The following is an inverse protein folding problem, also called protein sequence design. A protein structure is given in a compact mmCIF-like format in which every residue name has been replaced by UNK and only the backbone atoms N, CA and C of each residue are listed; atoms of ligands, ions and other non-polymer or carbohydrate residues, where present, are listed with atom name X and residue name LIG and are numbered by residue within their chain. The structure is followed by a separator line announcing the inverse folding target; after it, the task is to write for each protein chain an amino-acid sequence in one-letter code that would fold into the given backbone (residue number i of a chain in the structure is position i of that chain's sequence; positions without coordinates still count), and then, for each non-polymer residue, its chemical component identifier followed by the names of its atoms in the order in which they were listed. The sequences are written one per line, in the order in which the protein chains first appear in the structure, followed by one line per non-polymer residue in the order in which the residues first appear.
data_IF_377600126657
#
_entry.id   IF_377600126657
#
_cell.length_a   1.000
_cell.length_b   1.000
_cell.length_c   1.000
_cell.angle_alpha   90.00
_cell.angle_beta   90.00
_cell.angle_gamma   90.00
#
_symmetry.space_group_name_H-M   'P 1'
#
loop_
_entity.id
_entity.type
_entity.pdbx_description
1 polymer ?
#
# COMPACT_ATOMS: atom_id res chain seq x y z
N UNK A 1 -4.70 -11.47 6.04
CA UNK A 1 -3.88 -12.56 4.98
C UNK A 1 -3.04 -12.80 6.44
N UNK A 2 -2.31 -12.90 6.04
CA UNK A 2 -1.05 -13.08 7.18
C UNK A 2 -1.30 -14.12 8.57
N UNK A 3 -2.42 -13.34 9.27
CA UNK A 3 -3.19 -13.99 9.47
C UNK A 3 -3.88 -15.47 10.04
N UNK A 4 -4.55 -15.64 8.97
CA UNK A 4 -5.17 -16.67 8.36
C UNK A 4 -3.62 -17.62 7.71
N UNK A 5 -2.78 -17.40 7.92
CA UNK A 5 -1.60 -18.18 7.30
C UNK A 5 -1.27 -18.56 8.40
N UNK A 6 -1.67 -18.44 9.59
CA UNK A 6 -0.25 -18.64 11.01
C UNK A 6 0.90 -17.77 11.11
N UNK A 7 0.49 -16.74 10.66
CA UNK A 7 1.94 -15.43 11.08
C UNK A 7 1.56 -15.28 12.06
N UNK A 8 2.61 -14.37 12.87
CA UNK A 8 3.00 -13.82 14.35
C UNK A 8 2.47 -12.63 13.92
N UNK A 9 3.00 -11.22 14.76
CA UNK A 9 3.27 -10.19 15.08
C UNK A 9 4.45 -9.43 13.89
N UNK A 10 5.39 -9.84 13.41
CA UNK A 10 6.47 -9.67 12.72
C UNK A 10 5.87 -10.25 11.44
N UNK A 11 5.48 -11.15 10.39
CA UNK A 11 5.11 -11.58 9.36
C UNK A 11 3.55 -10.60 8.75
N UNK A 12 2.86 -10.09 10.40
CA UNK A 12 1.89 -9.48 10.55
C UNK A 12 2.47 -7.83 9.67
N UNK A 13 3.52 -7.28 10.45
CA UNK A 13 3.86 -6.04 10.22
C UNK A 13 4.40 -6.23 8.83
N UNK A 14 5.70 -7.20 8.33
CA UNK A 14 6.19 -7.61 7.22
C UNK A 14 4.98 -7.54 6.22
N UNK A 15 3.68 -8.48 6.30
CA UNK A 15 2.55 -8.07 5.09
C UNK A 15 2.28 -6.87 4.65
N UNK A 16 2.30 -5.79 5.95
CA UNK A 16 1.88 -4.61 5.89
C UNK A 16 2.77 -3.95 5.32
N UNK A 17 3.89 -3.91 5.79
CA UNK A 17 5.14 -3.29 4.99
C UNK A 17 5.16 -3.14 3.57
N UNK A 18 5.33 -4.65 3.15
CA UNK A 18 4.83 -5.18 1.48
C UNK A 18 3.90 -4.93 1.37
N UNK A 19 2.75 -4.67 1.82
CA UNK A 19 1.51 -4.55 0.95
C UNK A 19 1.49 -2.59 0.75
N UNK A 20 2.12 -1.79 1.37
CA UNK A 20 1.71 -0.28 1.67
C UNK A 20 3.77 0.18 0.38
N UNK A 21 4.49 -0.89 0.51
CA UNK A 21 5.79 -0.57 -0.52
C UNK A 21 5.39 -0.64 -1.80
N UNK A 22 3.64 -1.82 -2.10
CA UNK A 22 4.18 -2.11 -3.41
C UNK A 22 2.78 -1.21 -3.65
N UNK A 23 1.69 -0.87 -3.33
CA UNK A 23 0.25 -0.14 -3.26
C UNK A 23 0.39 1.27 -3.36
N UNK A 24 1.28 1.66 -2.37
CA UNK A 24 1.34 3.11 -2.13
C UNK A 24 1.86 3.69 -3.76
N UNK A 25 0.71 4.87 -3.87
CA UNK A 25 0.58 5.77 -5.25
C UNK A 25 -0.53 5.20 -6.00
N UNK A 26 -0.57 3.40 -5.72
CA UNK A 26 -2.14 3.50 -6.85
C UNK A 26 -3.09 4.96 -7.06
N UNK A 27 -3.35 5.56 -7.70
CA UNK A 27 -4.19 6.61 -7.43
C UNK A 27 -5.59 6.61 -7.80
N UNK A 28 -5.99 7.29 -6.89
CA UNK A 28 -7.89 7.28 -6.83
C UNK A 28 -8.18 8.06 -7.81
N UNK A 29 -9.43 7.30 -8.77
CA UNK A 29 -9.88 8.72 -9.67
C UNK A 29 -11.19 8.50 -9.92
N UNK A 30 -12.03 8.20 -8.30
CA UNK A 30 -13.65 7.98 -8.15
C UNK A 30 -14.43 7.39 -8.29
N UNK A 31 -14.15 6.08 -7.84
CA UNK A 31 -15.26 4.97 -7.78
C UNK A 31 -15.89 4.47 -9.42
N UNK A 32 -14.66 4.82 -10.04
CA UNK A 32 -15.58 4.41 -11.65
C UNK A 32 -14.79 2.67 -11.94
N UNK A 33 -14.83 2.50 -12.94
CA UNK A 33 -14.73 1.00 -13.30
C UNK A 33 -13.37 0.33 -13.00
N UNK A 34 -12.20 1.41 -12.70
CA UNK A 34 -10.52 1.03 -12.13
C UNK A 34 -10.74 0.61 -10.83
N UNK A 35 -11.85 1.37 -9.93
CA UNK A 35 -11.63 0.74 -8.58
C UNK A 35 -11.67 -1.28 -9.13
N UNK A 36 -13.18 -1.59 -9.49
CA UNK A 36 -12.87 -2.86 -9.68
C UNK A 36 -11.85 -3.21 -9.36
N UNK A 37 -10.47 -3.46 -10.79
CA UNK A 37 -9.36 -3.59 -11.12
C UNK A 37 -8.61 -3.84 -10.33
N UNK A 38 -8.53 -2.18 -9.38
CA UNK A 38 -7.64 -1.86 -8.29
C UNK A 38 -8.08 -2.85 -6.86
N UNK A 39 -8.81 -2.73 -6.73
CA UNK A 39 -9.50 -3.73 -5.70
C UNK A 39 -9.63 -5.08 -6.15
N UNK A 40 -9.31 -5.72 -7.00
CA UNK A 40 -8.91 -7.02 -7.63
C UNK A 40 -7.51 -7.11 -7.56
N UNK A 41 -6.82 -6.25 -7.72
CA UNK A 41 -4.73 -6.03 -7.42
C UNK A 41 -4.45 -6.32 -5.98
N UNK A 42 -4.91 -5.10 -5.20
CA UNK A 42 -5.31 -5.34 -3.65
C UNK A 42 -5.21 -6.68 -3.18
N UNK A 43 -6.39 -6.99 -3.54
CA UNK A 43 -6.65 -8.85 -2.99
C UNK A 43 -5.73 -9.65 -3.69
N UNK A 44 -5.03 -9.89 -4.68
CA UNK A 44 -4.57 -11.10 -5.01
C UNK A 44 -2.90 -10.75 -3.96
N UNK A 45 -2.39 -9.11 -4.16
CA UNK A 45 -1.08 -8.69 -3.61
C UNK A 45 -1.37 -8.63 -1.99
N UNK A 46 -2.04 -8.92 -1.25
CA UNK A 46 -2.10 -9.08 -0.07
C UNK A 46 -2.28 -10.69 0.11
N UNK A 47 -2.74 -11.39 -0.70
CA UNK A 47 -1.52 -13.20 -0.41
C UNK A 47 -0.26 -13.18 -0.70
N UNK A 48 0.22 -11.88 -1.76
CA UNK A 48 1.34 -12.42 -2.52
C UNK A 48 2.04 -11.51 -0.92
N UNK A 49 2.05 -10.16 -0.67
CA UNK A 49 2.38 -9.92 0.54
C UNK A 49 2.66 -10.79 1.69
N UNK A 50 1.87 -11.71 2.07
CA UNK A 50 1.27 -12.45 3.24
C UNK A 50 2.41 -13.42 3.39
N UNK A 51 2.40 -14.12 1.96
CA UNK A 51 3.63 -15.55 1.62
C UNK A 51 4.78 -14.92 1.33
N UNK A 52 5.12 -13.75 1.29
CA UNK A 52 6.51 -13.05 1.14
C UNK A 52 6.65 -12.50 2.52
N UNK A 53 6.38 -11.90 3.57
CA UNK A 53 6.41 -11.95 4.74
C UNK A 53 6.60 -13.31 5.51
N UNK A 54 5.54 -13.90 5.20
CA UNK A 54 5.87 -15.53 6.27
C UNK A 54 7.21 -16.60 5.53
N UNK A 55 7.57 -16.39 4.32
CA UNK A 55 8.83 -16.68 4.14
C UNK A 55 10.25 -15.50 4.28
N UNK A 56 10.25 -14.92 5.33
CA UNK A 56 11.25 -13.71 5.74
C UNK A 56 11.59 -12.33 4.99
N UNK A 57 10.45 -12.52 3.56
CA UNK A 57 10.98 -11.31 2.61
C UNK A 57 9.89 -10.32 3.36
N UNK A 58 10.57 -9.10 3.76
CA UNK A 58 9.80 -8.39 3.89
C UNK A 58 10.60 -6.88 3.31
N UNK A 59 10.47 -5.85 2.61
CA UNK A 59 10.81 -4.69 2.04
C UNK A 59 11.44 -4.16 3.56
N UNK A 60 13.01 -3.62 3.40
CA UNK A 60 13.21 -2.64 4.06
C UNK A 60 13.06 -1.50 4.27
N UNK A 61 13.14 -1.23 6.09
CA UNK A 61 12.86 0.15 6.21
C UNK A 61 13.65 0.91 5.65
N UNK A 62 13.04 2.25 5.61
CA UNK A 62 13.65 3.88 4.74
C UNK A 62 13.75 3.30 3.02
N UNK A 63 13.07 2.21 2.66
CA UNK A 63 12.53 2.22 1.51
C UNK A 63 11.18 2.95 0.82
N UNK A 64 11.39 4.18 0.42
CA UNK A 64 9.75 5.14 0.33
C UNK A 64 9.76 5.51 1.21
N UNK A 65 8.11 5.17 1.85
CA UNK A 65 7.50 5.35 3.06
C UNK A 65 7.89 4.03 4.01
N UNK A 66 8.27 3.08 3.75
CA UNK A 66 8.70 1.98 4.98
C UNK A 66 9.30 2.38 6.01
N UNK A 67 8.49 2.60 7.40
CA UNK A 67 9.25 2.69 8.46
C UNK A 67 10.06 1.55 9.55
N UNK A 68 10.39 1.63 10.86
CA UNK A 68 10.37 1.00 11.00
C UNK A 68 9.33 -0.65 12.25
N UNK A 69 8.17 0.17 12.10
CA UNK A 69 7.59 -0.44 12.22
C UNK A 69 6.04 -0.53 10.96
N UNK A 70 4.77 -1.07 11.29
CA UNK A 70 3.72 -0.57 10.21
C UNK A 70 3.29 0.72 11.10
N UNK A 71 2.94 1.12 12.20
CA UNK A 71 2.46 2.58 12.46
C UNK A 71 3.27 3.19 12.00
N UNK A 72 4.39 3.48 11.65
CA UNK A 72 5.59 4.30 11.80
C UNK A 72 5.51 4.80 9.69
N UNK A 73 5.18 3.36 9.53
CA UNK A 73 4.67 3.27 7.42
C UNK A 73 3.57 4.10 7.60
N UNK A 74 2.53 3.47 7.83
CA UNK A 74 1.19 3.69 8.21
C UNK A 74 0.98 5.72 8.28
N UNK A 75 1.86 6.38 9.33
CA UNK A 75 2.02 7.30 9.51
C UNK A 75 2.78 8.23 8.39
N UNK A 76 3.69 7.35 7.50
CA UNK A 76 4.76 8.22 6.14
C UNK A 76 3.49 8.04 5.47
N UNK A 77 3.00 6.95 5.09
CA UNK A 77 1.87 7.03 4.38
C UNK A 77 1.03 8.27 4.35
N UNK A 78 0.41 8.69 5.26
CA UNK A 78 -0.54 9.91 5.62
C UNK A 78 0.27 11.02 5.71
N UNK A 79 1.22 11.04 5.76
CA UNK A 79 2.15 12.37 5.85
C UNK A 79 2.16 12.33 3.87
N UNK A 80 2.56 11.73 3.01
CA UNK A 80 2.57 11.29 1.47
C UNK A 80 1.11 12.10 1.13
N UNK A 81 0.21 10.97 1.28
CA UNK A 81 -1.29 11.45 0.92
C UNK A 81 -1.53 12.81 1.29
N UNK A 82 -1.27 13.66 2.46
CA UNK A 82 -1.89 14.92 2.81
C UNK A 82 -0.93 15.88 2.19
N UNK A 83 0.41 15.92 1.95
CA UNK A 83 1.63 16.54 1.47
C UNK A 83 1.42 16.77 0.43
N UNK A 84 1.98 15.19 -0.51
CA UNK A 84 2.69 14.78 -1.53
C UNK A 84 1.21 14.63 -2.56
N UNK A 85 0.06 14.17 -2.61
CA UNK A 85 -0.94 14.21 -3.16
C UNK A 85 -2.45 15.04 -3.68
N UNK A 86 -1.68 16.59 -3.16
CA UNK A 86 -2.60 17.91 -3.45
C UNK A 86 -2.90 17.79 -4.95
N UNK A 87 -1.89 17.98 -5.06
CA UNK A 87 -1.18 18.46 -7.21
C UNK A 87 -1.55 17.32 -7.69
N UNK A 88 -1.50 16.21 -7.54
CA UNK A 88 -1.91 15.13 -7.87
C UNK A 88 -3.30 15.20 -8.56
N UNK A 89 -4.08 15.62 -7.66
CA UNK A 89 -5.84 15.57 -7.35
C UNK A 89 -5.87 16.75 -8.35
N UNK A 90 -5.40 17.79 -8.44
CA UNK A 90 -5.58 18.69 -9.76
C UNK A 90 -5.26 18.48 -10.78
N UNK A 91 -3.88 17.65 -11.10
CA UNK A 91 -3.42 17.67 -12.16
C UNK A 91 -4.52 16.30 -12.96
N UNK A 92 -4.90 15.10 -12.15
CA UNK A 92 -6.21 14.42 -12.34
C UNK A 92 -7.52 15.30 -13.22
N UNK A 93 -8.03 15.92 -12.30
CA UNK A 93 -9.16 17.19 -12.57
C UNK A 93 -8.69 17.51 -13.88
N UNK A 94 -7.50 18.07 -14.38
CA UNK A 94 -7.18 18.84 -15.76
C UNK A 94 -7.11 17.77 -16.78
N UNK A 95 -6.94 16.20 -16.41
CA UNK A 95 -6.51 15.09 -17.27
C UNK A 95 -8.22 14.56 -18.08
N UNK A 96 -8.90 14.36 -16.32
CA UNK A 96 -10.39 13.73 -16.87
C UNK A 96 -11.53 14.61 -16.95
N UNK A 97 -10.90 16.03 -16.69
CA UNK A 97 -12.27 17.09 -17.40
C UNK A 97 -11.94 18.29 -18.42
N UNK A 98 -10.70 17.86 -18.59
CA UNK A 98 -10.85 18.46 -20.34
C UNK A 98 -10.65 17.58 -21.34
#
# INVERSE_FOLDING_TARGET
MSWLLGGKDKEIQGTIQNMLANLTGMVCDGAKESCAIKLSTSAAEAIISAYLAQNGTIVPNKTGIIGNTAEETIENLGLLCRDGFSMADDVMLTIACE
#
